data_IF_147077597138
#
_entry.id   IF_147077597138
#
_cell.length_a   1.000
_cell.length_b   1.000
_cell.length_c   1.000
_cell.angle_alpha   90.00
_cell.angle_beta   90.00
_cell.angle_gamma   90.00
#
_symmetry.space_group_name_H-M   'P 1'
#
loop_
_entity.id
_entity.type
_entity.pdbx_description
1 polymer ?
#
# COMPACT_ATOMS: atom_id res chain seq x y z
N UNK A 1 1.34 28.31 -7.67
CA UNK A 1 1.29 26.61 -8.31
C UNK A 1 0.85 25.45 -7.31
N UNK A 2 0.18 25.26 -6.92
CA UNK A 2 -0.22 24.32 -6.17
C UNK A 2 0.30 22.86 -6.61
N UNK A 3 1.05 22.44 -5.48
CA UNK A 3 2.18 21.85 -5.68
C UNK A 3 0.78 20.08 -5.19
N UNK A 4 0.33 19.57 -5.86
CA UNK A 4 -0.26 18.55 -5.80
C UNK A 4 0.49 16.82 -5.61
N UNK A 5 0.56 16.95 -3.98
CA UNK A 5 1.55 15.52 -3.70
C UNK A 5 0.49 14.74 -4.75
N UNK A 6 1.05 14.00 -5.17
CA UNK A 6 0.41 12.86 -5.75
C UNK A 6 0.43 11.76 -5.49
N UNK A 7 -0.76 10.86 -4.96
CA UNK A 7 -0.79 9.42 -4.15
C UNK A 7 0.56 8.84 -3.97
N UNK A 8 0.65 8.54 -5.76
CA UNK A 8 2.17 7.89 -5.89
C UNK A 8 3.33 8.45 -5.03
N UNK A 9 3.74 9.30 -5.49
CA UNK A 9 4.69 10.07 -4.86
C UNK A 9 4.39 9.54 -3.24
N UNK A 10 3.88 10.14 -2.43
CA UNK A 10 3.65 9.40 -1.07
C UNK A 10 3.59 8.18 -0.95
N UNK A 11 3.21 7.29 -1.44
CA UNK A 11 3.53 5.39 -1.47
C UNK A 11 4.98 5.55 -2.06
N UNK A 12 5.30 5.96 -2.91
CA UNK A 12 6.63 5.80 -3.10
C UNK A 12 7.90 6.37 -2.17
N UNK A 13 7.87 7.33 -1.48
CA UNK A 13 8.48 7.81 -0.05
C UNK A 13 8.28 6.72 0.67
N UNK A 14 6.72 6.03 1.39
CA UNK A 14 6.94 5.06 2.14
C UNK A 14 7.61 4.02 2.04
N UNK A 15 7.64 3.59 0.91
CA UNK A 15 8.03 2.48 0.49
C UNK A 15 9.71 2.49 0.76
N UNK A 16 10.08 3.54 0.20
CA UNK A 16 11.41 4.42 0.46
C UNK A 16 12.32 4.29 1.85
N UNK A 17 11.24 4.85 2.47
CA UNK A 17 11.92 4.98 4.18
C UNK A 17 11.97 2.97 4.79
N UNK A 18 10.73 1.99 4.06
CA UNK A 18 11.43 0.79 4.31
C UNK A 18 11.93 -0.14 4.08
N UNK A 19 12.91 0.70 2.49
CA UNK A 19 14.15 0.05 2.29
C UNK A 19 15.40 0.68 2.49
N UNK A 20 15.12 1.75 3.27
CA UNK A 20 16.19 2.27 3.73
C UNK A 20 16.85 1.95 5.01
N UNK A 21 14.85 1.46 5.69
CA UNK A 21 15.48 1.20 7.05
C UNK A 21 16.68 0.29 7.74
N UNK A 22 17.67 0.31 8.23
CA UNK A 22 18.54 -0.52 8.30
C UNK A 22 18.03 -1.54 9.40
N UNK A 23 16.81 -0.87 10.60
CA UNK A 23 16.56 -1.70 11.74
C UNK A 23 15.67 -2.92 11.23
N UNK A 24 16.07 -3.79 11.56
CA UNK A 24 14.83 -4.73 10.89
C UNK A 24 13.44 -5.23 11.61
N UNK A 25 13.57 -4.41 12.78
CA UNK A 25 12.18 -4.26 13.78
C UNK A 25 11.40 -3.09 13.39
N UNK A 26 12.20 -1.91 12.99
CA UNK A 26 11.65 -1.01 12.35
C UNK A 26 10.81 -0.92 11.08
N UNK A 27 11.87 -1.60 10.51
CA UNK A 27 11.11 -2.11 8.75
C UNK A 27 9.60 -2.86 9.17
N UNK A 28 9.56 -3.93 9.65
CA UNK A 28 8.48 -4.44 9.74
C UNK A 28 7.26 -3.93 10.98
N UNK A 29 7.76 -2.82 11.35
CA UNK A 29 7.13 -1.87 11.98
C UNK A 29 6.36 -0.62 11.25
N UNK A 30 6.94 -0.67 10.26
CA UNK A 30 6.70 0.21 8.87
C UNK A 30 5.77 -0.27 8.05
N UNK A 31 6.08 -1.75 7.50
CA UNK A 31 4.98 -2.44 6.93
C UNK A 31 3.66 -2.69 7.48
N UNK A 32 4.00 -2.92 8.96
CA UNK A 32 1.93 -3.24 9.28
C UNK A 32 1.48 -2.32 9.74
N UNK A 33 2.63 -0.61 9.52
CA UNK A 33 1.42 0.71 9.46
C UNK A 33 1.01 0.69 8.64
N UNK A 34 1.91 0.55 7.46
CA UNK A 34 1.03 0.45 6.06
C UNK A 34 -0.13 -0.84 5.66
N UNK A 35 -0.03 -2.31 6.53
CA UNK A 35 -1.43 -2.79 6.22
C UNK A 35 -2.74 -2.30 7.07
N UNK A 36 -2.36 -1.92 8.20
CA UNK A 36 -3.38 -1.01 9.44
C UNK A 36 -4.01 0.02 8.51
N UNK A 37 -3.17 0.92 7.65
CA UNK A 37 -3.52 2.42 7.02
C UNK A 37 -4.87 1.61 5.88
N UNK A 38 -3.93 0.54 5.19
CA UNK A 38 -5.35 0.61 3.57
C UNK A 38 -6.14 -0.43 4.30
N UNK A 39 -6.17 -1.04 5.50
CA UNK A 39 -7.27 -1.65 5.64
C UNK A 39 -7.97 -0.75 6.23
N UNK A 40 -7.93 0.41 7.17
CA UNK A 40 -8.85 0.92 7.79
C UNK A 40 -9.69 1.97 6.24
N UNK A 41 -8.56 2.36 5.08
CA UNK A 41 -9.05 2.70 4.20
C UNK A 41 -10.02 1.82 3.50
N UNK A 42 -9.64 0.70 3.39
CA UNK A 42 -10.63 -0.10 2.60
C UNK A 42 -12.32 -0.17 3.44
N UNK A 43 -12.17 -0.02 4.86
CA UNK A 43 -13.15 -0.30 5.62
C UNK A 43 -14.26 0.91 5.59
N UNK A 44 -13.72 1.97 5.34
CA UNK A 44 -14.26 3.18 5.01
C UNK A 44 -14.71 3.50 3.85
N UNK A 45 -14.24 2.66 2.69
CA UNK A 45 -14.37 2.60 1.08
C UNK A 45 -15.83 1.65 1.08
N UNK A 46 -15.93 0.96 1.88
CA UNK A 46 -17.17 -0.15 2.38
C UNK A 46 -18.21 0.83 2.88
N UNK A 47 -17.92 1.26 4.03
CA UNK A 47 -19.21 1.85 4.78
C UNK A 47 -19.68 3.60 3.67
N UNK A 48 -18.62 3.87 2.93
CA UNK A 48 -19.14 5.21 2.09
C UNK A 48 -19.92 4.22 0.42
N UNK A 49 -19.92 3.05 0.34
CA UNK A 49 -20.06 2.95 -1.28
C UNK A 49 -21.88 3.04 -0.72
N UNK A 50 -22.51 2.84 -1.81
CA UNK A 50 -24.04 2.84 -1.40
C UNK A 50 -24.18 1.21 -2.39
N UNK A 51 -25.77 0.93 -1.97
CA UNK A 51 -25.74 -0.58 -2.19
C UNK A 51 -25.59 -1.16 -3.52
N UNK A 52 -25.76 -0.07 -4.56
CA UNK A 52 -25.81 -0.35 -6.04
C UNK A 52 -24.24 -0.34 -6.58
N UNK A 53 -23.21 0.33 -6.06
CA UNK A 53 -21.65 0.58 -5.63
C UNK A 53 -21.24 -1.14 -5.52
N UNK A 54 -22.17 -1.08 -4.31
CA UNK A 54 -21.15 -2.13 -3.14
C UNK A 54 -21.18 -3.47 -4.19
N UNK A 55 -21.57 -4.06 -5.06
CA UNK A 55 -22.06 -4.91 -5.75
C UNK A 55 -20.56 -5.04 -7.04
N UNK A 56 -20.43 -4.09 -7.41
CA UNK A 56 -19.23 -3.80 -8.57
C UNK A 56 -18.11 -3.68 -7.71
N UNK A 57 -18.20 -3.46 -6.28
CA UNK A 57 -16.69 -3.48 -5.97
C UNK A 57 -16.23 -3.78 -4.88
N UNK A 58 -17.14 -4.90 -4.55
CA UNK A 58 -16.94 -5.59 -3.51
C UNK A 58 -16.02 -6.51 -3.77
N UNK A 59 -15.95 -6.95 -4.80
CA UNK A 59 -14.79 -8.09 -5.47
C UNK A 59 -13.41 -7.30 -5.18
N UNK A 60 -13.19 -6.43 -5.30
CA UNK A 60 -12.37 -5.73 -5.73
C UNK A 60 -11.79 -5.34 -3.99
N UNK A 61 -12.25 -5.06 -3.17
CA UNK A 61 -12.37 -4.69 -2.04
C UNK A 61 -11.96 -5.79 -1.36
N UNK A 62 -12.31 -7.12 -1.44
CA UNK A 62 -11.65 -7.95 -1.24
C UNK A 62 -10.99 -8.66 -1.56
N UNK A 63 -10.37 -8.74 -2.68
CA UNK A 63 -9.34 -8.83 -3.28
C UNK A 63 -8.20 -8.07 -2.46
N UNK A 64 -8.23 -6.65 -2.21
CA UNK A 64 -7.45 -6.16 -1.66
C UNK A 64 -7.47 -6.59 -0.18
N UNK A 65 -8.58 -6.93 0.47
CA UNK A 65 -8.19 -7.34 1.90
C UNK A 65 -7.45 -8.62 1.70
N UNK A 66 -7.52 -9.61 1.02
CA UNK A 66 -6.87 -10.85 1.17
C UNK A 66 -5.03 -10.43 0.81
N UNK A 67 -4.96 -9.66 -0.43
CA UNK A 67 -3.57 -8.94 -0.57
C UNK A 67 -2.84 -8.32 0.58
N UNK A 68 -3.72 -7.24 1.45
CA UNK A 68 -3.16 -6.78 3.18
C UNK A 68 -3.22 -8.38 3.57
N UNK A 69 -3.62 -9.26 3.69
CA UNK A 69 -3.79 -10.03 4.58
C UNK A 69 -2.41 -11.02 4.30
N UNK A 70 -2.09 -11.18 2.95
CA UNK A 70 -0.76 -12.06 2.48
C UNK A 70 0.66 -11.35 2.85
N UNK A 71 0.86 -10.17 2.89
CA UNK A 71 1.85 -9.24 3.64
C UNK A 71 1.84 -9.33 5.00
N UNK A 72 0.58 -9.85 5.98
CA UNK A 72 0.97 -9.96 7.20
C UNK A 72 1.98 -10.91 7.47
N UNK A 73 3.11 -10.89 8.77
CA UNK A 73 3.91 -11.64 8.85
C UNK A 73 5.37 -11.94 8.14
N UNK A 74 5.53 -10.93 7.10
CA UNK A 74 6.65 -10.96 5.96
C UNK A 74 8.13 -10.50 6.82
N UNK A 75 9.21 -10.86 7.08
CA UNK A 75 10.44 -10.81 7.12
C UNK A 75 10.56 -9.07 7.09
N UNK A 76 11.90 -8.46 7.31
CA UNK A 76 12.37 -7.60 7.33
C UNK A 76 12.97 -7.37 5.77
N UNK A 77 13.75 -8.54 5.30
CA UNK A 77 13.96 -8.56 4.02
C UNK A 77 12.77 -8.80 2.92
N UNK A 78 11.60 -9.63 3.44
CA UNK A 78 10.42 -9.44 2.31
C UNK A 78 9.60 -8.30 2.36
N UNK A 79 10.11 -7.28 3.16
CA UNK A 79 9.27 -5.87 3.49
C UNK A 79 10.26 -4.99 2.10
N UNK A 80 11.61 -5.64 2.33
CA UNK A 80 12.53 -4.71 1.42
C UNK A 80 12.18 -4.91 0.08
N UNK A 81 11.99 -6.56 -0.15
CA UNK A 81 11.92 -6.65 -1.93
C UNK A 81 10.63 -6.52 -2.21
N UNK A 82 9.29 -6.54 -1.29
CA UNK A 82 8.04 -6.16 -1.59
C UNK A 82 8.17 -4.61 -1.93
N UNK A 83 8.81 -3.71 -1.06
CA UNK A 83 8.76 -2.37 -1.01
C UNK A 83 9.92 -1.50 -2.52
N UNK A 84 10.68 -2.54 -2.83
CA UNK A 84 11.46 -2.33 -3.96
C UNK A 84 11.00 -2.52 -5.29
N UNK A 85 9.83 -3.51 -5.56
CA UNK A 85 9.23 -3.86 -6.35
C UNK A 85 8.18 -2.97 -6.63
N UNK A 86 7.49 -2.51 -5.43
CA UNK A 86 6.54 -1.49 -5.30
C UNK A 86 7.06 -0.01 -6.17
N UNK A 87 8.01 0.30 -5.89
CA UNK A 87 8.65 1.52 -6.57
C UNK A 87 9.06 1.14 -7.71
N UNK A 88 9.52 0.08 -7.90
CA UNK A 88 9.74 -0.11 -9.65
C UNK A 88 8.94 0.39 -10.54
N UNK A 89 6.94 -0.73 -10.36
CA UNK A 89 6.01 -0.82 -10.57
C UNK A 89 5.89 0.96 -10.81
N UNK A 90 5.57 1.54 -9.58
CA UNK A 90 5.57 2.90 -9.95
C UNK A 90 6.19 3.89 -10.55
N UNK A 91 7.43 3.74 -10.62
CA UNK A 91 8.32 4.29 -11.64
C UNK A 91 8.35 3.99 -12.73
N UNK A 92 7.69 2.54 -13.27
CA UNK A 92 7.63 1.98 -14.47
C UNK A 92 6.19 3.17 -15.44
N UNK A 93 5.01 2.99 -14.16
CA UNK A 93 4.03 3.75 -14.66
C UNK A 93 3.88 5.11 -15.02
N UNK A 94 4.98 5.72 -14.26
CA UNK A 94 4.83 7.00 -14.44
C UNK A 94 5.75 7.54 -15.80
N UNK A 95 6.63 6.21 -15.71
CA UNK A 95 7.70 6.34 -17.21
C UNK A 95 6.68 6.21 -18.79
N UNK A 96 5.95 5.69 -18.38
CA UNK A 96 4.35 5.70 -19.29
C UNK A 96 3.23 6.08 -19.65
N UNK A 97 3.61 7.36 -19.16
CA UNK A 97 2.52 7.98 -18.68
C UNK A 97 3.09 9.78 -19.71
#
# INVERSE_FOLDING_TARGET
MSKEIKADDVIFNFFQQICDEKDNKKCIELGNGWINAMETNLTNMEKNLEETDKVKHQENIDNNKQHLNSLKGKTATEWREYATQCMVEILDHKSKS
#
